data_IF_841837434484
#
_entry.id   IF_841837434484
#
_cell.length_a   1.000
_cell.length_b   1.000
_cell.length_c   1.000
_cell.angle_alpha   90.00
_cell.angle_beta   90.00
_cell.angle_gamma   90.00
#
_symmetry.space_group_name_H-M   'P 1'
#
loop_
_entity.id
_entity.type
_entity.pdbx_description
1 polymer ?
#
# COMPACT_ATOMS: atom_id res chain seq x y z
N UNK A 1 15.51 -14.20 9.98
CA UNK A 1 14.60 -13.07 10.02
C UNK A 1 15.76 -11.75 9.19
N UNK A 2 17.19 -12.04 9.81
CA UNK A 2 17.83 -10.57 8.76
C UNK A 2 17.90 -10.84 7.27
N UNK A 3 18.05 -11.83 6.62
CA UNK A 3 17.89 -12.15 5.24
C UNK A 3 16.71 -11.07 4.84
N UNK A 4 15.78 -11.41 5.59
CA UNK A 4 14.35 -11.12 4.74
C UNK A 4 14.28 -9.07 4.77
N UNK A 5 14.93 -8.94 6.19
CA UNK A 5 14.82 -7.30 6.22
C UNK A 5 15.83 -6.62 5.12
N UNK A 6 16.74 -7.47 4.69
CA UNK A 6 17.55 -7.33 3.60
C UNK A 6 17.27 -6.77 2.16
N UNK A 7 16.49 -8.43 1.98
CA UNK A 7 15.82 -8.09 0.76
C UNK A 7 14.43 -7.12 0.74
N UNK A 8 13.67 -6.80 1.51
CA UNK A 8 12.81 -5.82 1.68
C UNK A 8 13.16 -4.81 1.85
N UNK A 9 14.15 -4.24 1.90
CA UNK A 9 14.81 -2.83 1.86
C UNK A 9 15.28 -2.98 0.42
N UNK A 10 16.17 -3.83 -0.44
CA UNK A 10 16.27 -3.25 -1.41
C UNK A 10 15.23 -3.40 -2.01
N UNK A 11 13.61 -4.14 -2.35
CA UNK A 11 12.68 -3.60 -2.83
C UNK A 11 11.84 -2.02 -2.70
N UNK A 12 12.33 -1.55 -0.91
CA UNK A 12 11.76 -0.50 -1.12
C UNK A 12 12.30 0.40 -1.72
N UNK A 13 13.91 0.51 -1.56
CA UNK A 13 15.05 1.09 -2.70
C UNK A 13 14.44 1.11 -4.09
N UNK A 14 14.17 -0.13 -5.05
CA UNK A 14 13.61 -0.22 -5.92
C UNK A 14 12.30 0.49 -6.23
N UNK A 15 11.46 0.32 -5.22
CA UNK A 15 10.19 1.00 -5.32
C UNK A 15 10.40 3.06 -5.35
N UNK A 16 10.96 2.98 -5.04
CA UNK A 16 11.79 4.57 -5.03
C UNK A 16 12.11 4.61 -6.29
N UNK A 17 12.85 4.07 -6.60
CA UNK A 17 13.91 4.27 -7.99
C UNK A 17 12.88 4.45 -9.07
N UNK A 18 11.84 2.58 -8.95
CA UNK A 18 10.36 2.96 -10.04
C UNK A 18 9.85 4.32 -10.15
N UNK A 19 9.43 4.44 -8.88
CA UNK A 19 8.53 5.71 -9.05
C UNK A 19 9.36 7.33 -9.49
N UNK A 20 10.36 7.52 -8.84
CA UNK A 20 11.07 8.50 -9.64
C UNK A 20 11.39 8.73 -11.02
N UNK A 21 11.57 7.18 -11.49
CA UNK A 21 12.62 6.98 -13.34
C UNK A 21 11.12 7.44 -13.85
N UNK A 22 9.85 6.57 -13.29
CA UNK A 22 9.05 6.17 -14.60
C UNK A 22 7.64 6.94 -13.95
N UNK A 23 7.64 6.96 -12.80
CA UNK A 23 6.03 7.36 -12.77
C UNK A 23 6.27 9.01 -12.42
N UNK A 24 6.73 9.40 -11.99
CA UNK A 24 6.64 11.24 -11.47
C UNK A 24 6.40 12.30 -12.56
N UNK A 25 6.23 11.54 -13.87
CA UNK A 25 5.79 12.53 -14.27
C UNK A 25 4.09 11.88 -14.71
N UNK A 26 3.83 11.17 -14.61
CA UNK A 26 2.17 10.84 -14.61
C UNK A 26 1.30 11.26 -13.74
N UNK A 27 -0.11 11.75 -13.93
CA UNK A 27 -0.71 12.15 -13.08
C UNK A 27 -1.31 11.20 -12.09
N UNK A 28 -1.12 12.07 -10.77
CA UNK A 28 -1.40 11.13 -9.57
C UNK A 28 -2.86 10.44 -9.18
N UNK A 29 -3.69 11.13 -10.14
CA UNK A 29 -4.95 9.93 -9.90
C UNK A 29 -4.45 8.91 -10.74
N UNK A 30 -4.48 8.96 -11.77
CA UNK A 30 -4.18 7.76 -12.71
C UNK A 30 -2.61 6.74 -11.46
N UNK A 31 -1.93 7.10 -11.61
CA UNK A 31 -1.40 6.16 -10.53
C UNK A 31 -1.50 5.86 -9.53
N UNK A 32 -2.48 6.48 -8.44
CA UNK A 32 -2.89 5.84 -7.27
C UNK A 32 -4.07 5.05 -7.65
N UNK A 33 -4.69 5.15 -8.81
CA UNK A 33 -5.55 4.17 -9.22
C UNK A 33 -5.00 2.68 -9.81
N UNK A 34 -3.88 2.78 -10.99
CA UNK A 34 -3.65 1.62 -10.89
C UNK A 34 -2.90 1.21 -10.24
N UNK A 35 -1.68 1.78 -8.58
CA UNK A 35 -1.17 1.39 -8.06
C UNK A 35 -1.91 0.34 -6.65
N UNK A 36 -2.97 1.25 -6.64
CA UNK A 36 -4.52 0.65 -5.57
C UNK A 36 -4.78 -0.63 -6.37
N UNK A 37 -5.26 -0.91 -6.95
CA UNK A 37 -5.55 -1.46 -8.27
C UNK A 37 -4.76 -3.23 -8.18
N UNK A 38 -3.79 -2.71 -8.51
CA UNK A 38 -2.73 -3.58 -9.17
C UNK A 38 -2.28 -4.46 -7.08
N UNK A 39 -1.90 -3.32 -6.66
CA UNK A 39 -1.85 -3.61 -5.16
C UNK A 39 -2.92 -4.54 -4.57
N UNK A 40 -4.13 -4.54 -5.06
CA UNK A 40 -5.39 -5.09 -4.47
C UNK A 40 -5.42 -6.90 -5.05
N UNK A 41 -4.90 -6.87 -6.16
CA UNK A 41 -4.76 -8.25 -7.08
C UNK A 41 -3.90 -8.91 -6.54
N UNK A 42 -2.39 -7.96 -6.25
CA UNK A 42 -1.00 -8.89 -5.47
C UNK A 42 -1.37 -9.52 -4.31
N UNK A 43 -2.39 -8.58 -3.37
CA UNK A 43 -2.47 -8.58 -2.18
C UNK A 43 -3.48 -10.29 -2.25
N UNK A 44 -4.45 -10.14 -3.42
CA UNK A 44 -5.04 -11.71 -3.54
C UNK A 44 -4.34 -12.64 -3.68
N UNK A 45 -3.28 -12.65 -4.10
CA UNK A 45 -2.44 -13.74 -3.95
C UNK A 45 -2.04 -14.54 -2.71
N UNK A 46 -1.68 -14.10 -1.82
CA UNK A 46 -2.08 -14.16 -0.29
C UNK A 46 -2.84 -15.70 0.04
N UNK A 47 -3.90 -15.69 -0.69
CA UNK A 47 -5.42 -16.26 -0.51
C UNK A 47 -4.71 -17.77 -1.62
N UNK A 48 -3.95 -17.66 -2.16
CA UNK A 48 -3.38 -19.06 -2.88
C UNK A 48 -1.89 -19.88 -1.76
N UNK A 49 -2.09 -18.75 -0.59
CA UNK A 49 -0.71 -19.27 0.05
C UNK A 49 -1.94 -20.08 1.69
N UNK A 50 -2.51 -19.12 1.82
CA UNK A 50 -3.68 -19.44 2.81
C UNK A 50 -4.90 -20.51 3.00
N UNK A 51 -4.59 -20.81 1.55
CA UNK A 51 -5.54 -21.61 0.58
C UNK A 51 -4.87 -22.90 0.57
N UNK A 52 -3.51 -22.75 0.83
CA UNK A 52 -2.00 -23.99 0.05
C UNK A 52 -2.74 -24.21 -1.07
N UNK A 53 -2.98 -23.66 -2.22
CA UNK A 53 -3.25 -23.54 -3.39
C UNK A 53 -1.45 -23.55 -4.56
N UNK A 54 -1.10 -23.03 -3.60
CA UNK A 54 0.70 -22.68 -3.99
C UNK A 54 0.89 -23.87 -4.65
N UNK A 55 1.21 -24.61 -3.27
CA UNK A 55 1.68 -26.55 -3.20
C UNK A 55 0.98 -26.67 -4.35
N UNK A 56 -0.32 -26.93 -4.60
CA UNK A 56 -0.72 -27.53 -6.20
C UNK A 56 -0.18 -26.92 -7.59
N UNK A 57 0.12 -25.82 -7.52
CA UNK A 57 1.53 -24.74 -8.80
C UNK A 57 3.33 -25.42 -8.16
N UNK A 58 3.42 -26.15 -7.59
CA UNK A 58 5.13 -26.81 -6.92
C UNK A 58 5.70 -25.72 -6.65
N UNK A 59 4.71 -24.76 -5.92
CA UNK A 59 6.06 -23.68 -5.47
C UNK A 59 5.78 -23.82 -3.90
N UNK A 60 6.77 -23.79 -3.09
CA UNK A 60 7.51 -23.83 -2.10
C UNK A 60 6.60 -22.53 -0.96
N UNK A 61 6.09 -22.77 -0.13
CA UNK A 61 5.06 -21.23 0.91
C UNK A 61 6.35 -20.42 0.95
N UNK A 62 7.61 -20.64 1.35
CA UNK A 62 8.36 -20.12 1.55
C UNK A 62 8.95 -19.29 0.79
N UNK A 63 9.54 -19.87 -0.64
CA UNK A 63 9.42 -18.63 -1.31
C UNK A 63 8.71 -17.97 -2.29
N UNK A 64 7.28 -18.30 -2.19
CA UNK A 64 5.60 -17.46 -2.28
C UNK A 64 6.00 -16.50 -1.61
N UNK A 65 5.63 -17.04 -0.77
CA UNK A 65 5.60 -15.68 0.63
C UNK A 65 6.75 -14.33 0.83
N UNK A 66 7.67 -14.79 0.60
CA UNK A 66 9.21 -14.11 0.02
C UNK A 66 9.05 -12.97 -0.91
N UNK A 67 8.40 -13.58 -2.20
CA UNK A 67 8.10 -13.02 -3.68
C UNK A 67 6.45 -12.03 -3.32
N UNK A 68 5.87 -12.85 -3.04
CA UNK A 68 4.56 -11.63 -2.70
C UNK A 68 5.16 -10.69 -1.82
N UNK A 69 5.71 -10.55 -0.53
CA UNK A 69 6.18 -9.92 0.60
C UNK A 69 7.42 -8.64 -0.23
N UNK A 70 8.19 -8.89 -1.27
CA UNK A 70 9.13 -8.08 -2.28
C UNK A 70 8.23 -7.07 -3.32
N UNK A 71 6.88 -7.96 -4.02
CA UNK A 71 6.28 -7.01 -4.72
C UNK A 71 5.35 -5.89 -4.02
N UNK A 72 4.58 -6.30 -3.03
CA UNK A 72 3.97 -6.04 -2.24
C UNK A 72 4.72 -4.76 -1.13
N UNK A 73 6.07 -4.82 -0.91
CA UNK A 73 6.55 -3.81 -0.41
C UNK A 73 7.09 -3.07 -1.27
N UNK A 74 7.59 -3.11 -2.63
CA UNK A 74 7.41 -2.45 -3.88
C UNK A 74 6.08 -1.40 -4.11
N UNK A 75 5.32 -2.16 -4.32
CA UNK A 75 3.74 -1.19 -4.62
C UNK A 75 3.48 -0.05 -3.21
N UNK A 76 4.01 -0.64 -2.41
CA UNK A 76 3.75 0.16 -1.13
C UNK A 76 4.80 1.48 -0.91
N UNK A 77 5.72 1.36 -1.04
CA UNK A 77 6.77 2.31 -1.66
C UNK A 77 6.48 3.54 -2.37
N UNK A 78 5.82 2.66 -3.77
CA UNK A 78 5.31 3.62 -5.11
C UNK A 78 4.15 4.40 -4.35
N UNK A 79 3.20 3.83 -2.98
CA UNK A 79 1.73 4.29 -2.74
C UNK A 79 2.67 5.65 -2.23
N UNK A 80 3.34 5.15 -1.19
CA UNK A 80 3.83 5.72 -0.11
C UNK A 80 4.61 6.93 -1.03
N UNK A 81 5.57 7.00 -1.67
CA UNK A 81 6.17 8.37 -2.50
C UNK A 81 5.09 9.31 -3.22
N UNK A 82 4.01 8.77 -3.72
CA UNK A 82 3.00 9.68 -4.15
C UNK A 82 2.06 10.49 -3.28
N UNK A 83 1.85 10.08 -2.03
CA UNK A 83 1.52 10.76 -0.92
C UNK A 83 2.42 11.65 -0.29
N UNK A 84 3.26 11.86 -0.72
CA UNK A 84 4.62 12.19 0.21
C UNK A 84 4.56 13.95 -0.89
N UNK A 85 4.93 13.00 -2.44
CA UNK A 85 4.82 13.86 -3.31
C UNK A 85 3.82 15.23 -3.40
N UNK A 86 2.24 14.52 -3.53
CA UNK A 86 1.06 14.88 -3.08
C UNK A 86 1.00 16.33 -2.07
N UNK A 87 2.04 15.92 -0.92
CA UNK A 87 1.53 16.39 0.69
C UNK A 87 2.64 17.43 0.02
N UNK A 88 3.78 17.62 -0.65
CA UNK A 88 4.71 18.53 -0.43
C UNK A 88 4.10 19.64 -1.46
N UNK A 89 3.27 18.75 -2.87
CA UNK A 89 2.49 19.68 -3.63
C UNK A 89 1.38 21.02 -2.80
N UNK A 90 0.46 20.17 -1.78
CA UNK A 90 -0.34 21.01 -1.05
C UNK A 90 0.40 22.13 -0.55
N UNK A 91 1.29 21.98 0.29
CA UNK A 91 1.66 23.28 1.27
C UNK A 91 1.91 24.52 0.37
N UNK A 92 1.73 25.52 1.00
CA UNK A 92 1.72 26.94 0.61
C UNK A 92 3.35 27.04 0.99
N UNK A 93 3.55 28.51 0.08
CA UNK A 93 4.91 28.73 0.52
C UNK A 93 4.60 29.14 2.32
N UNK A 94 5.70 29.23 3.33
CA UNK A 94 5.33 29.68 4.00
C UNK A 94 5.26 29.53 5.46
N UNK A 95 4.25 28.04 5.08
CA UNK A 95 3.89 27.40 5.94
C UNK A 95 3.91 25.41 6.12
N UNK A 96 4.93 25.25 5.23
CA UNK A 96 5.20 24.34 4.28
C UNK A 96 5.29 22.88 5.33
N UNK A 97 6.36 23.33 6.60
CA UNK A 97 7.12 22.51 7.37
C UNK A 97 5.48 22.16 8.72
N UNK A 98 4.51 22.72 8.65
CA UNK A 98 3.62 23.16 9.59
C UNK A 98 2.86 22.28 8.98
N UNK A 99 2.20 22.20 7.58
CA UNK A 99 1.12 21.69 7.20
C UNK A 99 1.65 20.33 7.09
N UNK A 100 2.89 20.07 6.42
CA UNK A 100 3.59 18.80 5.90
C UNK A 100 3.86 18.28 7.17
N UNK A 101 4.21 18.62 8.66
CA UNK A 101 3.87 18.04 9.60
C UNK A 101 2.52 17.17 10.04
N UNK A 102 1.53 18.49 10.02
CA UNK A 102 0.01 18.25 9.85
C UNK A 102 -0.41 16.89 9.00
N UNK A 103 0.05 17.05 7.72
CA UNK A 103 -0.47 15.74 6.73
C UNK A 103 0.60 14.86 7.03
N UNK A 104 1.69 14.76 7.69
CA UNK A 104 2.25 13.35 8.04
C UNK A 104 1.35 12.98 9.54
N UNK A 105 0.87 13.76 10.41
CA UNK A 105 0.59 13.34 11.34
C UNK A 105 -1.14 12.36 11.15
N UNK A 106 -1.55 13.10 10.53
CA UNK A 106 -2.98 12.46 9.81
C UNK A 106 -2.71 10.93 9.30
N UNK A 107 -1.55 10.86 8.57
CA UNK A 107 -1.41 9.38 7.95
C UNK A 107 -0.68 8.83 9.13
N UNK A 108 0.06 9.18 9.80
CA UNK A 108 0.50 8.15 10.71
C UNK A 108 -0.87 7.58 11.75
N UNK A 109 -1.45 8.56 12.07
CA UNK A 109 -2.67 8.08 13.18
C UNK A 109 -3.53 7.50 12.14
N UNK A 110 -4.13 7.61 10.73
CA UNK A 110 -4.59 6.30 9.38
C UNK A 110 -4.11 5.31 9.96
N UNK A 111 -2.89 5.07 10.26
CA UNK A 111 -1.96 4.09 10.31
C UNK A 111 -2.42 3.06 11.45
N UNK A 112 -2.45 3.84 12.53
CA UNK A 112 -2.72 3.32 13.72
C UNK A 112 -4.39 2.98 14.45
N UNK A 113 -5.20 3.80 13.44
CA UNK A 113 -6.72 3.42 13.06
C UNK A 113 -6.78 1.98 12.01
N UNK A 114 -6.03 1.93 11.23
CA UNK A 114 -5.86 1.21 10.65
C UNK A 114 -5.79 -0.15 11.45
N UNK A 115 -4.40 -0.52 11.97
CA UNK A 115 -4.18 -1.56 12.52
C UNK A 115 -4.75 -1.55 13.74
N UNK A 116 -5.83 -0.69 14.52
CA UNK A 116 -6.97 -0.79 15.42
C UNK A 116 -7.87 -2.06 14.80
N UNK A 117 -8.29 -1.42 13.64
CA UNK A 117 -9.21 -2.19 12.59
C UNK A 117 -9.28 -3.69 12.51
N UNK A 118 -7.63 -3.45 11.68
CA UNK A 118 -7.35 -4.97 11.54
C UNK A 118 -7.53 -5.83 13.00
N UNK A 119 -6.80 -5.68 14.43
CA UNK A 119 -7.26 -6.06 15.03
C UNK A 119 -8.72 -6.49 15.86
N UNK A 120 -9.35 -5.50 15.72
CA UNK A 120 -10.96 -5.87 15.98
C UNK A 120 -11.58 -6.88 15.05
N UNK A 121 -10.56 -6.87 14.02
CA UNK A 121 -11.93 -7.84 12.64
C UNK A 121 -11.30 -8.75 12.98
N UNK A 122 -10.14 -9.44 13.38
CA UNK A 122 -9.16 -10.06 13.82
C UNK A 122 -9.90 -11.11 15.01
N UNK A 123 -10.08 -10.19 15.91
CA UNK A 123 -10.87 -10.59 17.03
C UNK A 123 -12.22 -11.18 16.85
N UNK A 124 -12.66 -10.43 16.13
CA UNK A 124 -14.58 -10.63 15.39
C UNK A 124 -14.49 -12.09 14.53
N UNK A 125 -13.59 -12.28 13.60
CA UNK A 125 -13.62 -13.27 13.04
C UNK A 125 -12.99 -15.04 13.77
N UNK A 126 -12.63 -14.55 15.10
CA UNK A 126 -11.91 -15.87 15.91
C UNK A 126 -10.97 -16.54 15.41
N UNK A 127 -9.50 -15.17 14.74
CA UNK A 127 -8.65 -15.82 14.23
C UNK A 127 -7.97 -15.77 16.05
N UNK A 128 -6.98 -17.00 16.11
CA UNK A 128 -6.46 -17.07 17.03
C UNK A 128 -4.79 -17.81 16.97
N UNK A 129 -3.42 -17.67 17.66
CA UNK A 129 -2.45 -18.27 16.74
C UNK A 129 -2.46 -20.15 17.11
N UNK A 130 -3.80 -20.68 17.49
CA UNK A 130 -3.86 -21.52 16.90
C UNK A 130 -5.36 -22.41 15.57
N UNK A 131 -6.12 -21.14 15.70
CA UNK A 131 -7.04 -21.23 14.80
C UNK A 131 -6.97 -20.28 13.72
N UNK A 132 -6.89 -20.74 12.45
CA UNK A 132 -6.83 -19.77 11.59
C UNK A 132 -7.70 -20.23 10.18
N UNK A 133 -8.92 -20.73 10.43
CA UNK A 133 -10.00 -21.32 9.54
C UNK A 133 -10.57 -20.06 8.96
N UNK A 134 -10.82 -18.81 9.40
CA UNK A 134 -10.96 -17.78 9.31
C UNK A 134 -10.37 -16.58 8.45
N UNK A 135 -8.89 -16.66 8.05
CA UNK A 135 -7.52 -16.37 7.72
C UNK A 135 -8.24 -15.96 6.51
N UNK A 136 -8.45 -17.03 5.31
CA UNK A 136 -8.90 -16.48 3.93
C UNK A 136 -9.80 -14.98 4.02
N UNK A 137 -10.74 -15.16 5.10
CA UNK A 137 -11.89 -13.77 4.94
C UNK A 137 -11.64 -12.51 5.82
N UNK A 138 -10.07 -12.91 6.63
CA UNK A 138 -9.85 -11.78 6.56
C UNK A 138 -8.85 -10.68 5.37
N UNK A 139 -8.20 -12.20 5.23
CA UNK A 139 -7.43 -11.48 3.88
C UNK A 139 -8.18 -11.17 2.50
N UNK A 140 -9.26 -11.16 2.12
CA UNK A 140 -10.28 -10.87 1.24
C UNK A 140 -10.56 -9.55 1.93
N UNK A 141 -11.17 -9.60 3.29
CA UNK A 141 -12.02 -8.05 3.63
C UNK A 141 -10.87 -6.89 3.48
N UNK A 142 -9.48 -7.47 3.76
CA UNK A 142 -8.54 -6.32 3.79
C UNK A 142 -8.17 -5.95 2.51
N UNK A 143 -8.19 -6.57 1.42
CA UNK A 143 -7.85 -6.30 -0.02
C UNK A 143 -9.11 -5.67 -0.48
N UNK A 144 -9.95 -6.38 -0.09
CA UNK A 144 -11.40 -5.12 -0.73
C UNK A 144 -11.39 -4.02 -0.09
N UNK A 145 -11.44 -3.71 1.13
CA UNK A 145 -10.96 -2.44 1.57
C UNK A 145 -9.88 -1.40 1.14
N UNK A 146 -9.02 -2.09 0.31
CA UNK A 146 -7.61 -1.27 -0.36
C UNK A 146 -8.68 -0.53 -1.32
N UNK A 147 -9.83 -0.56 -1.87
CA UNK A 147 -10.26 -0.30 -2.79
C UNK A 147 -11.20 0.86 -2.74
N UNK A 148 -11.48 0.88 -1.32
CA UNK A 148 -12.56 2.12 -0.70
C UNK A 148 -12.45 3.33 -1.56
N UNK A 149 -10.90 4.02 -1.29
CA UNK A 149 -10.48 5.14 -1.85
C UNK A 149 -10.59 5.79 -3.46
N UNK A 150 -10.98 4.36 -4.26
CA UNK A 150 -10.88 4.56 -5.63
C UNK A 150 -12.05 5.41 -6.09
N UNK A 151 -13.61 5.05 -5.36
CA UNK A 151 -14.75 6.39 -5.28
C UNK A 151 -14.74 7.52 -5.23
N UNK A 152 -13.82 7.59 -4.38
CA UNK A 152 -13.43 9.49 -3.88
C UNK A 152 -12.31 9.83 -5.02
N UNK A 153 -11.53 9.29 -5.57
CA UNK A 153 -10.49 9.52 -6.70
C UNK A 153 -10.76 11.10 -7.44
N UNK A 154 -11.47 11.07 -7.65
CA UNK A 154 -12.17 12.66 -8.37
C UNK A 154 -12.23 14.07 -7.38
N UNK A 155 -11.80 13.65 -6.04
CA UNK A 155 -12.12 14.56 -4.80
C UNK A 155 -10.24 15.10 -5.09
N UNK A 156 -9.49 14.16 -5.75
CA UNK A 156 -7.85 14.56 -6.05
C UNK A 156 -7.86 15.74 -6.79
N UNK A 157 -6.51 16.46 -6.51
CA UNK A 157 -6.37 17.36 -8.06
C UNK A 157 -6.06 16.53 -9.34
N UNK A 158 -6.57 17.26 -10.18
CA UNK A 158 -6.57 17.30 -11.88
C UNK A 158 -5.25 17.56 -12.29
N UNK A 159 -4.64 16.71 -13.25
CA UNK A 159 -3.49 17.16 -14.19
C UNK A 159 -3.19 18.38 -14.45
N UNK A 160 -4.37 19.10 -14.48
CA UNK A 160 -4.39 20.62 -15.36
C UNK A 160 -4.38 21.60 -14.15
N UNK A 161 -4.94 21.14 -13.08
CA UNK A 161 -4.31 22.24 -11.74
C UNK A 161 -2.88 21.93 -11.41
N UNK A 162 -2.04 20.35 -11.13
CA UNK A 162 -1.39 20.65 -10.98
C UNK A 162 -0.22 21.37 -11.98
N UNK A 163 -0.31 21.86 -12.97
CA UNK A 163 0.51 22.70 -13.68
C UNK A 163 0.55 24.28 -13.04
N UNK A 164 -1.04 24.69 -12.76
CA UNK A 164 -0.92 26.16 -12.42
C UNK A 164 -0.58 26.53 -11.34
N UNK A 165 -0.45 25.90 -10.12
CA UNK A 165 0.01 25.73 -9.02
C UNK A 165 1.97 25.80 -8.74
N UNK A 166 2.43 25.64 -10.30
CA UNK A 166 4.01 25.67 -10.06
C UNK A 166 4.54 26.79 -10.56
N UNK A 167 3.48 28.27 -10.83
CA UNK A 167 4.37 29.14 -11.41
C UNK A 167 4.02 30.56 -9.87
#
# INVERSE_FOLDING_TARGET
>A
LGRVHLVTSFASLAGVWIFQRFLKSIPFRVIFAWSTVLSSILGMTMLLLVTHTNRLLGIDDHWFSLGDSLILTVMGKIVFMQVMVLAARLCPSGVEATLFALLMSVFNSAGTVSHAFGALITYWLGITATNFESLWLLVLITNLSTLLPLPFINWLPAAEEETETSI
#
